data_IF_253366480835
#
_entry.id   IF_253366480835
#
_cell.length_a   1.000
_cell.length_b   1.000
_cell.length_c   1.000
_cell.angle_alpha   90.00
_cell.angle_beta   90.00
_cell.angle_gamma   90.00
#
_symmetry.space_group_name_H-M   'P 1'
#
loop_
_entity.id
_entity.type
_entity.pdbx_description
1 polymer ?
#
# COMPACT_ATOMS: atom_id res chain seq x y z
N UNK A 1 14.61 -0.99 6.38
CA UNK A 1 16.15 -1.95 6.32
C UNK A 1 16.29 -1.88 8.36
N UNK A 2 16.16 -0.68 8.82
CA UNK A 2 17.16 -0.71 10.47
C UNK A 2 16.11 -1.57 11.06
N UNK A 3 14.15 -1.12 11.31
CA UNK A 3 13.70 -1.97 11.49
C UNK A 3 13.49 -3.67 11.46
N UNK A 4 13.85 -4.16 10.68
CA UNK A 4 14.31 -5.53 9.97
C UNK A 4 15.52 -5.97 10.72
N UNK A 5 16.19 -5.33 11.37
CA UNK A 5 17.87 -5.54 11.95
C UNK A 5 18.62 -5.62 10.53
N UNK A 6 18.23 -4.49 9.52
CA UNK A 6 19.90 -4.90 8.28
C UNK A 6 20.22 -3.07 8.76
N UNK A 7 21.32 -3.08 9.52
CA UNK A 7 21.97 -1.90 9.77
C UNK A 7 22.98 -1.44 8.89
N UNK A 8 24.02 -2.47 7.89
CA UNK A 8 24.15 -2.36 6.73
C UNK A 8 23.95 -1.87 5.56
N UNK A 9 22.46 -1.35 5.29
CA UNK A 9 21.76 -1.44 4.07
C UNK A 9 22.55 -0.20 3.55
N UNK A 10 22.66 -0.64 1.82
CA UNK A 10 22.91 0.54 0.96
C UNK A 10 21.80 0.68 -0.25
N UNK A 11 21.27 1.40 -0.59
CA UNK A 11 20.52 1.75 -1.97
C UNK A 11 20.39 1.01 -2.94
N UNK A 12 21.96 0.50 -3.14
CA UNK A 12 21.92 -0.38 -4.20
C UNK A 12 21.66 -1.78 -3.75
N UNK A 13 20.90 -2.41 -2.73
CA UNK A 13 20.48 -3.65 -2.20
C UNK A 13 19.28 -3.41 -2.67
N UNK A 14 18.85 -2.60 -2.76
CA UNK A 14 17.24 -2.17 -3.59
C UNK A 14 17.18 -3.27 -4.48
N UNK A 15 18.43 -3.63 -6.07
CA UNK A 15 18.22 -3.85 -7.06
C UNK A 15 18.07 -5.39 -6.62
N UNK A 16 18.32 -5.76 -5.57
CA UNK A 16 18.54 -7.40 -5.51
C UNK A 16 16.66 -7.41 -4.84
N UNK A 17 16.36 -8.80 -5.39
CA UNK A 17 14.80 -8.60 -5.64
C UNK A 17 13.88 -9.37 -4.09
N UNK A 18 14.98 -10.02 -3.49
CA UNK A 18 14.71 -10.15 -2.02
C UNK A 18 14.30 -9.80 -1.09
N UNK A 19 15.55 -8.42 -1.44
CA UNK A 19 15.37 -7.30 -0.66
C UNK A 19 14.33 -6.40 -0.72
N UNK A 20 14.18 -5.88 -1.74
CA UNK A 20 12.96 -5.29 -2.57
C UNK A 20 11.40 -5.54 -2.09
N UNK A 21 11.39 -7.28 -2.26
CA UNK A 21 10.11 -7.44 -1.96
C UNK A 21 10.06 -7.39 -0.38
N UNK A 22 11.29 -8.09 0.33
CA UNK A 22 10.90 -8.08 1.96
C UNK A 22 10.52 -6.75 2.65
N UNK A 23 11.63 -5.42 2.20
CA UNK A 23 11.43 -4.04 2.46
C UNK A 23 9.92 -3.21 2.08
N UNK A 24 9.48 -3.83 0.80
CA UNK A 24 8.26 -3.44 0.25
C UNK A 24 7.06 -4.15 0.91
N UNK A 25 6.64 -5.40 1.49
CA UNK A 25 6.30 -6.04 2.00
C UNK A 25 5.98 -5.50 3.65
N UNK A 26 7.38 -5.40 4.48
CA UNK A 26 7.40 -4.57 5.61
C UNK A 26 6.49 -3.16 5.62
N UNK A 27 7.11 -2.74 5.04
CA UNK A 27 6.61 -1.43 4.55
C UNK A 27 5.23 -1.14 4.18
N UNK A 28 4.40 -1.53 3.83
CA UNK A 28 2.99 -2.41 3.58
C UNK A 28 2.27 -2.75 4.77
N UNK A 29 2.90 -3.62 5.41
CA UNK A 29 2.31 -4.65 6.36
C UNK A 29 1.93 -3.34 7.26
N UNK A 30 3.43 -1.88 7.57
CA UNK A 30 2.99 -1.18 8.48
C UNK A 30 1.68 -0.45 8.17
N UNK A 31 1.33 0.35 6.75
CA UNK A 31 0.04 0.74 6.59
C UNK A 31 -0.82 0.21 6.77
N UNK A 32 -1.09 -0.87 6.05
CA UNK A 32 -2.07 -1.71 6.45
C UNK A 32 -2.81 -1.81 8.10
N UNK A 33 -1.89 -1.90 9.42
CA UNK A 33 -1.49 -1.75 10.26
C UNK A 33 -2.56 -0.59 10.41
N UNK A 34 -1.82 0.51 10.20
CA UNK A 34 -1.61 1.81 10.66
C UNK A 34 -3.56 2.14 10.57
N UNK A 35 -3.82 1.95 9.18
CA UNK A 35 -5.33 1.96 8.37
C UNK A 35 -6.26 1.06 8.80
N UNK A 36 -6.23 -0.21 10.20
CA UNK A 36 -7.17 -1.25 10.60
C UNK A 36 -7.65 -2.24 9.27
N UNK A 37 -6.17 -2.39 8.55
CA UNK A 37 -6.42 -3.40 7.62
C UNK A 37 -7.40 -3.19 6.47
N UNK A 38 -7.62 -1.52 6.11
CA UNK A 38 -8.00 -1.05 5.06
C UNK A 38 -7.34 -0.81 4.32
N UNK A 39 -7.82 -1.91 2.76
CA UNK A 39 -6.76 -1.88 1.74
C UNK A 39 -6.58 -0.62 0.94
N UNK A 40 -7.08 0.37 0.62
CA UNK A 40 -7.18 1.67 0.10
C UNK A 40 -6.71 2.33 0.49
N UNK A 41 -6.67 2.62 1.52
CA UNK A 41 -6.25 3.75 2.26
C UNK A 41 -4.50 3.42 2.47
N UNK A 42 -4.29 1.95 2.57
CA UNK A 42 -2.88 0.97 3.40
C UNK A 42 -2.26 1.47 1.58
N UNK A 43 -2.42 1.28 0.50
CA UNK A 43 -2.55 1.35 -0.89
C UNK A 43 -2.19 2.87 -1.46
N UNK A 44 -3.00 3.56 -0.85
CA UNK A 44 -2.80 5.02 -0.56
C UNK A 44 -1.71 6.03 -0.26
N UNK A 45 -1.58 5.39 1.08
CA UNK A 45 -0.37 5.87 2.44
C UNK A 45 1.26 4.94 1.69
N UNK A 46 1.38 3.75 0.95
CA UNK A 46 2.36 3.79 0.08
C UNK A 46 2.50 3.98 -1.52
N UNK A 47 1.70 4.92 -1.78
CA UNK A 47 2.56 5.56 -2.48
C UNK A 47 2.16 7.18 -2.60
N UNK A 48 1.47 7.82 -1.54
CA UNK A 48 1.23 9.35 -1.28
C UNK A 48 1.85 9.29 0.30
N UNK A 49 2.31 10.96 0.35
CA UNK A 49 2.64 10.74 2.46
C UNK A 49 1.71 10.73 2.73
N UNK A 50 2.01 10.11 4.19
CA UNK A 50 0.69 9.29 4.75
C UNK A 50 -0.22 10.59 5.36
N UNK A 51 0.20 11.61 5.71
CA UNK A 51 -0.39 13.29 6.56
C UNK A 51 -1.33 13.60 5.24
N UNK A 52 -1.04 13.17 4.16
CA UNK A 52 -2.51 13.75 2.89
C UNK A 52 -3.53 12.42 3.13
N UNK A 53 -3.53 11.16 3.11
CA UNK A 53 -4.05 9.91 3.10
C UNK A 53 -4.86 9.98 4.80
N UNK A 54 -4.34 10.66 5.77
CA UNK A 54 -5.02 10.89 6.92
C UNK A 54 -5.97 11.99 7.00
N UNK A 55 -5.55 13.06 5.70
CA UNK A 55 -6.90 14.13 5.69
C UNK A 55 -7.98 14.32 4.83
N UNK A 56 -7.76 12.86 3.49
CA UNK A 56 -8.70 12.19 3.11
C UNK A 56 -9.59 11.43 3.23
N UNK A 57 -9.00 10.56 4.48
CA UNK A 57 -9.92 9.85 5.41
C UNK A 57 -10.90 10.85 6.18
N UNK A 58 -10.45 11.66 7.02
CA UNK A 58 -10.64 12.67 7.57
C UNK A 58 -11.93 13.25 7.19
N UNK A 59 -11.58 13.81 5.57
CA UNK A 59 -12.59 14.15 4.48
C UNK A 59 -13.45 12.97 4.53
N UNK A 60 -13.22 12.17 3.99
CA UNK A 60 -14.50 10.87 3.76
C UNK A 60 -15.39 10.74 5.05
N UNK A 61 -15.36 10.98 6.06
CA UNK A 61 -15.92 10.52 7.05
C UNK A 61 -15.66 8.70 7.44
N UNK A 62 -17.24 7.92 7.59
CA UNK A 62 -17.85 7.09 7.72
C UNK A 62 -18.32 6.27 6.19
N UNK A 63 -17.71 7.29 5.82
CA UNK A 63 -18.31 6.89 3.87
C UNK A 63 -17.79 5.72 3.44
N UNK A 64 -18.22 5.27 2.47
CA UNK A 64 -17.78 3.97 1.57
C UNK A 64 -16.61 4.53 0.74
N UNK A 65 -16.27 3.20 0.16
CA UNK A 65 -15.00 3.43 -0.39
C UNK A 65 -14.65 4.17 -1.47
N UNK A 66 -15.82 4.60 -2.56
CA UNK A 66 -16.02 5.22 -3.21
C UNK A 66 -15.79 6.45 -2.77
N UNK A 67 -16.83 6.70 -1.49
CA UNK A 67 -16.44 8.13 -1.10
C UNK A 67 -15.07 8.62 -0.86
N UNK A 68 -14.23 7.46 -0.35
CA UNK A 68 -12.30 7.73 -0.35
C UNK A 68 -12.22 7.95 -1.44
N UNK A 69 -12.34 7.08 -2.31
CA UNK A 69 -11.66 7.49 -4.08
C UNK A 69 -12.08 8.70 -4.56
N UNK A 70 -12.99 9.38 -4.00
CA UNK A 70 -13.15 10.47 -4.80
C UNK A 70 -12.47 12.25 -3.96
N UNK A 71 -11.99 11.02 -2.57
CA UNK A 71 -11.39 12.41 -1.32
C UNK A 71 -9.97 12.42 -2.19
N UNK A 72 -9.74 11.55 -2.98
CA UNK A 72 -7.90 11.30 -3.39
C UNK A 72 -7.58 12.63 -4.35
N UNK A 73 -7.09 13.88 -4.36
CA UNK A 73 -6.75 14.78 -5.18
C UNK A 73 -6.02 14.59 -6.32
N UNK A 74 -5.22 13.56 -5.89
CA UNK A 74 -3.90 13.05 -6.66
C UNK A 74 -4.22 12.42 -7.73
N UNK A 75 -3.91 13.07 -8.89
CA UNK A 75 -4.02 12.37 -10.34
C UNK A 75 -3.03 10.82 -10.29
N UNK A 76 -2.06 11.46 -9.61
CA UNK A 76 -1.48 9.78 -9.58
C UNK A 76 -1.68 9.26 -8.65
N UNK A 77 -2.41 9.09 -7.54
CA UNK A 77 -2.52 8.06 -6.29
C UNK A 77 -3.74 7.51 -6.97
N UNK A 78 -5.26 7.62 -7.77
CA UNK A 78 -6.00 7.34 -7.38
C UNK A 78 -5.84 6.70 -8.62
N UNK A 79 -5.55 6.40 -9.68
CA UNK A 79 -5.04 5.77 -10.34
C UNK A 79 -3.88 4.68 -10.17
N UNK A 80 -3.16 4.88 -9.10
CA UNK A 80 -2.00 3.80 -8.47
C UNK A 80 -3.06 2.74 -7.96
N UNK A 81 -3.97 3.34 -6.90
CA UNK A 81 -4.93 2.74 -5.99
C UNK A 81 -5.51 1.67 -6.95
N UNK A 82 -5.98 2.02 -7.76
CA UNK A 82 -7.08 0.94 -8.78
C UNK A 82 -5.97 0.09 -9.48
N UNK A 83 -5.06 0.33 -10.21
CA UNK A 83 -3.71 -0.49 -10.62
C UNK A 83 -3.85 -1.49 -9.95
N UNK A 84 -3.37 -0.93 -8.59
CA UNK A 84 -2.71 -2.11 -8.11
C UNK A 84 -3.67 -2.91 -7.40
N UNK A 85 -5.12 -2.35 -7.36
CA UNK A 85 -5.99 -3.41 -6.42
C UNK A 85 -6.70 -4.38 -7.36
N UNK A 86 -6.31 -3.45 -8.97
CA UNK A 86 -6.93 -4.98 -9.97
C UNK A 86 -5.64 -5.85 -10.09
N UNK A 87 -4.62 -5.49 -10.33
CA UNK A 87 -3.54 -6.70 -10.53
C UNK A 87 -3.53 -7.54 -9.16
N UNK A 88 -4.24 -7.02 -8.15
CA UNK A 88 -4.04 -7.84 -6.46
C UNK A 88 -5.18 -8.77 -6.75
N UNK A 89 -6.29 -8.59 -7.47
CA UNK A 89 -7.63 -9.80 -7.61
C UNK A 89 -7.20 -10.58 -8.72
N UNK A 90 -6.08 -10.00 -9.95
CA UNK A 90 -5.67 -11.00 -10.75
C UNK A 90 -4.99 -12.23 -10.44
N UNK A 91 -4.21 -11.97 -9.34
CA UNK A 91 -3.05 -12.67 -8.52
C UNK A 91 -3.74 -13.49 -7.79
N UNK A 92 -5.08 -12.91 -7.03
CA UNK A 92 -5.97 -14.20 -6.37
C UNK A 92 -6.64 -14.88 -7.26
N UNK A 93 -6.68 -14.70 -8.38
CA UNK A 93 -7.94 -15.61 -9.24
C UNK A 93 -6.51 -16.41 -9.65
N UNK A 94 -5.46 -16.30 -10.16
CA UNK A 94 -4.28 -17.15 -10.89
C UNK A 94 -3.89 -18.11 -9.41
N UNK A 95 -3.38 -17.37 -8.47
CA UNK A 95 -2.48 -18.13 -7.65
C UNK A 95 -3.55 -18.81 -6.05
N UNK A 96 -4.13 -18.14 -5.78
CA UNK A 96 -5.07 -17.60 -4.49
C UNK A 96 -6.13 -19.35 -4.13
N UNK A 97 -6.41 -19.78 -5.65
CA UNK A 97 -6.59 -21.52 -5.57
C UNK A 97 -5.64 -22.41 -4.96
N UNK A 98 -4.37 -21.99 -5.62
CA UNK A 98 -3.59 -23.14 -5.12
C UNK A 98 -2.82 -23.00 -3.60
N UNK A 99 -3.36 -22.03 -3.11
CA UNK A 99 -2.93 -21.93 -1.36
C UNK A 99 -4.23 -22.42 -0.44
N UNK A 100 -4.46 -23.61 -0.95
CA UNK A 100 -5.71 -23.79 -0.21
C UNK A 100 -5.38 -25.41 -0.07
#
# INVERSE_FOLDING_TARGET
ARALGEYNFHSADLYQPRTSILLGAFTFGERLTRYANRIFPALAAYNAPQFAVDGWLLAAGDADIDTFAEAIPFTETYPYVQRIYENYKQYLELYGSQAQ
#
